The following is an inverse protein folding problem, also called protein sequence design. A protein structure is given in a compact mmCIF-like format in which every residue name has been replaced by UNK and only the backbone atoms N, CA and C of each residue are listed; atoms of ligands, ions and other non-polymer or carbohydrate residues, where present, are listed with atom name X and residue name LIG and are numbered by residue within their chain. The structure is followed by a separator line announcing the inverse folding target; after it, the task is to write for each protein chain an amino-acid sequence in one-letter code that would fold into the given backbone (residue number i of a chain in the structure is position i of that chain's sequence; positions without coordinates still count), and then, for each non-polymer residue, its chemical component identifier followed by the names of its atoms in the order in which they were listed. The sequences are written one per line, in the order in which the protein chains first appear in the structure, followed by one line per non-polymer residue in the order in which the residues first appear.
data_IF_090139103993
#
_entry.id   IF_090139103993
#
_cell.length_a   1.000
_cell.length_b   1.000
_cell.length_c   1.000
_cell.angle_alpha   90.00
_cell.angle_beta   90.00
_cell.angle_gamma   90.00
#
_symmetry.space_group_name_H-M   'P 1'
#
loop_
_entity.id
_entity.type
_entity.pdbx_description
1 polymer ?
#
# COMPACT_ATOMS: atom_id res chain seq x y z
N UNK A 1 -3.23 -14.71 15.44
CA UNK A 1 -2.61 -14.42 13.77
C UNK A 1 -2.12 -14.78 12.84
N UNK A 2 -1.91 -16.28 13.14
CA UNK A 2 -0.90 -17.29 12.43
C UNK A 2 -0.60 -16.32 10.99
N UNK A 3 0.72 -15.68 10.73
CA UNK A 3 1.26 -15.90 9.07
C UNK A 3 0.95 -16.63 8.51
N UNK A 4 0.35 -16.70 7.27
CA UNK A 4 0.50 -17.40 6.19
C UNK A 4 1.73 -18.78 6.16
N UNK A 5 2.45 -18.06 6.34
CA UNK A 5 4.33 -19.12 7.13
C UNK A 5 4.19 -20.08 7.77
N UNK A 6 3.73 -19.76 8.56
CA UNK A 6 3.08 -20.78 9.85
C UNK A 6 2.48 -22.14 9.37
N UNK A 7 1.35 -22.03 8.42
CA UNK A 7 0.64 -22.98 7.74
C UNK A 7 1.45 -23.89 6.89
N UNK A 8 2.31 -23.50 6.07
CA UNK A 8 3.00 -23.92 5.04
C UNK A 8 4.64 -24.81 5.80
N UNK A 9 4.82 -24.48 7.15
CA UNK A 9 6.23 -25.70 7.84
C UNK A 9 6.09 -26.89 7.93
N UNK A 10 5.06 -27.63 7.47
CA UNK A 10 5.06 -28.68 6.87
C UNK A 10 5.78 -29.48 5.72
N UNK A 11 6.65 -28.28 5.10
CA UNK A 11 7.62 -29.18 4.08
C UNK A 11 8.65 -28.19 4.92
N UNK A 12 9.97 -28.42 5.52
CA UNK A 12 11.18 -28.35 5.32
C UNK A 12 12.03 -28.09 4.38
N UNK A 13 11.68 -26.74 3.94
CA UNK A 13 12.15 -26.52 2.33
C UNK A 13 13.30 -25.86 2.78
N UNK A 14 14.53 -26.13 2.76
CA UNK A 14 15.76 -25.40 2.77
C UNK A 14 15.65 -23.95 2.11
N UNK A 15 16.34 -23.15 2.33
CA UNK A 15 16.17 -21.78 1.96
C UNK A 15 17.01 -21.97 0.55
N UNK A 16 16.27 -20.99 -0.69
CA UNK A 16 16.84 -21.09 -2.28
C UNK A 16 18.26 -21.31 -1.98
N UNK A 17 18.63 -20.42 -1.08
CA UNK A 17 20.29 -20.39 -0.79
C UNK A 17 21.10 -21.59 -0.89
N UNK A 18 20.48 -22.47 -0.38
CA UNK A 18 20.87 -23.71 0.31
C UNK A 18 20.57 -24.92 -0.67
N UNK A 19 19.24 -24.87 -1.19
CA UNK A 19 18.89 -25.52 -2.49
C UNK A 19 19.79 -25.37 -3.64
N UNK A 20 20.30 -24.29 -3.72
CA UNK A 20 21.50 -23.72 -5.18
C UNK A 20 22.89 -24.57 -4.90
N UNK A 21 23.38 -24.88 -3.40
CA UNK A 21 24.52 -25.09 -3.21
C UNK A 21 24.40 -27.17 -3.16
N UNK A 22 23.38 -27.40 -3.30
CA UNK A 22 22.82 -29.02 -3.55
C UNK A 22 23.39 -29.47 -5.02
N UNK A 23 24.89 -29.88 -4.92
CA UNK A 23 25.14 -30.76 -6.03
C UNK A 23 24.67 -31.89 -6.18
N UNK A 24 24.07 -32.08 -7.37
CA UNK A 24 23.10 -33.33 -7.12
C UNK A 24 24.15 -34.27 -7.67
N UNK A 25 24.72 -35.19 -6.42
CA UNK A 25 25.60 -36.26 -6.66
C UNK A 25 24.90 -37.23 -7.31
N UNK A 26 25.43 -37.54 -8.48
CA UNK A 26 25.17 -38.98 -8.78
C UNK A 26 24.18 -39.29 -9.91
N UNK A 27 23.78 -38.86 -11.35
CA UNK A 27 22.97 -39.90 -12.00
C UNK A 27 22.77 -41.03 -11.98
N UNK A 28 21.79 -41.18 -10.92
CA UNK A 28 20.75 -42.51 -12.03
C UNK A 28 19.72 -42.42 -13.05
N UNK A 29 20.11 -42.65 -13.87
CA UNK A 29 19.64 -42.84 -15.26
C UNK A 29 18.37 -43.42 -15.13
N UNK A 30 17.09 -42.68 -14.86
CA UNK A 30 16.00 -42.94 -14.69
C UNK A 30 15.22 -43.53 -15.58
N UNK A 31 14.51 -44.87 -15.73
CA UNK A 31 13.98 -45.51 -17.02
C UNK A 31 13.34 -45.00 -17.38
N UNK A 32 13.72 -44.97 -18.73
CA UNK A 32 13.07 -44.20 -20.20
C UNK A 32 11.58 -44.24 -20.28
N UNK A 33 10.99 -43.67 -19.80
CA UNK A 33 9.52 -43.69 -19.88
C UNK A 33 9.06 -43.95 -21.76
N UNK A 34 8.24 -45.10 -21.54
CA UNK A 34 7.87 -45.54 -23.25
C UNK A 34 6.90 -44.35 -23.69
N UNK A 35 6.85 -43.87 -24.92
CA UNK A 35 5.58 -43.10 -25.46
C UNK A 35 4.73 -42.44 -25.33
N UNK A 36 4.02 -43.86 -24.68
CA UNK A 36 2.28 -44.11 -24.51
C UNK A 36 2.28 -43.21 -22.64
N UNK A 37 4.11 -43.75 -21.60
CA UNK A 37 3.99 -43.17 -20.89
C UNK A 37 4.21 -41.58 -20.77
N UNK A 38 4.78 -40.99 -21.56
CA UNK A 38 5.05 -39.65 -21.76
C UNK A 38 4.32 -38.99 -22.12
N UNK A 39 3.39 -39.56 -23.20
CA UNK A 39 1.82 -38.75 -23.24
C UNK A 39 0.84 -38.44 -22.25
N UNK A 40 0.64 -39.73 -21.54
CA UNK A 40 0.07 -39.69 -20.49
C UNK A 40 0.35 -38.72 -19.68
N UNK A 41 1.60 -38.99 -19.03
CA UNK A 41 2.41 -37.98 -18.11
C UNK A 41 2.62 -36.57 -18.40
N UNK A 42 2.34 -36.04 -19.87
CA UNK A 42 2.61 -35.29 -20.38
C UNK A 42 0.68 -34.03 -20.10
N UNK A 43 -0.22 -35.35 -20.46
CA UNK A 43 -1.43 -35.01 -20.01
C UNK A 43 -1.60 -34.60 -18.70
N UNK A 44 -1.27 -35.64 -17.91
CA UNK A 44 -1.21 -35.15 -16.30
C UNK A 44 -1.02 -34.12 -15.88
N UNK A 45 0.42 -33.75 -16.32
CA UNK A 45 1.02 -32.53 -16.03
C UNK A 45 0.27 -31.17 -16.58
N UNK A 46 -0.14 -31.11 -17.42
CA UNK A 46 -1.13 -30.12 -18.09
C UNK A 46 -2.46 -30.04 -16.94
N UNK A 47 -3.11 -31.18 -16.75
CA UNK A 47 -4.06 -31.00 -15.86
C UNK A 47 -3.59 -30.48 -14.38
N UNK A 48 -2.45 -30.94 -14.02
CA UNK A 48 -1.91 -30.77 -12.78
C UNK A 48 -1.95 -29.13 -12.62
N UNK A 49 -1.00 -28.65 -13.97
CA UNK A 49 -0.72 -26.94 -14.23
C UNK A 49 -2.03 -26.45 -13.98
N UNK A 50 -3.42 -27.08 -14.45
CA UNK A 50 -4.77 -26.16 -14.68
C UNK A 50 -5.27 -26.15 -13.14
N UNK A 51 -5.33 -26.90 -12.82
CA UNK A 51 -5.54 -27.38 -11.34
C UNK A 51 -5.11 -26.31 -10.37
N UNK A 52 -3.76 -26.44 -10.34
CA UNK A 52 -2.97 -25.50 -9.46
C UNK A 52 -2.90 -24.02 -9.59
N UNK A 53 -3.34 -23.71 -11.07
CA UNK A 53 -3.97 -22.22 -11.30
C UNK A 53 -5.86 -22.05 -10.48
N UNK A 54 -5.88 -23.19 -10.61
CA UNK A 54 -7.43 -22.75 -9.85
C UNK A 54 -7.49 -22.62 -9.06
N UNK A 55 -6.91 -23.04 -8.26
CA UNK A 55 -6.85 -23.53 -6.70
C UNK A 55 -5.99 -22.18 -6.15
N UNK A 56 -5.23 -21.74 -6.53
CA UNK A 56 -4.16 -20.71 -6.58
C UNK A 56 -5.07 -19.43 -6.71
N UNK A 57 -6.32 -19.69 -7.37
CA UNK A 57 -7.26 -18.07 -8.28
C UNK A 57 -8.19 -18.28 -7.27
N UNK A 58 -8.44 -19.33 -6.12
CA UNK A 58 -9.63 -19.72 -5.23
C UNK A 58 -8.82 -19.43 -3.91
N UNK A 59 -7.40 -18.90 -3.66
CA UNK A 59 -6.91 -18.53 -2.67
C UNK A 59 -6.21 -20.06 -1.95
N UNK A 60 -6.56 -21.38 -2.24
CA UNK A 60 -5.99 -22.47 -1.59
C UNK A 60 -4.29 -22.95 -1.85
N UNK A 61 -3.71 -21.54 -1.36
CA UNK A 61 -2.23 -21.57 -1.45
C UNK A 61 -1.94 -23.45 -1.05
N UNK A 62 -2.04 -24.39 -0.34
CA UNK A 62 -1.68 -25.19 0.27
C UNK A 62 -1.34 -26.08 -0.91
N UNK A 63 -2.93 -26.78 -1.10
CA UNK A 63 -2.84 -27.44 -1.85
C UNK A 63 -2.50 -26.92 -3.45
N UNK A 64 -2.49 -26.26 -4.05
CA UNK A 64 -2.07 -25.00 -5.09
C UNK A 64 -0.62 -25.54 -4.90
N UNK A 65 -0.08 -25.44 -4.41
CA UNK A 65 1.73 -25.43 -4.13
C UNK A 65 1.92 -27.23 -4.28
N UNK A 66 1.70 -28.10 -3.54
CA UNK A 66 1.52 -29.31 -3.91
C UNK A 66 1.25 -30.25 -5.18
N UNK A 67 0.20 -29.56 -6.32
CA UNK A 67 0.05 -29.74 -7.44
C UNK A 67 1.04 -29.29 -8.28
N UNK A 68 1.25 -27.85 -8.02
CA UNK A 68 2.14 -27.16 -9.03
C UNK A 68 3.67 -27.41 -8.83
N UNK A 69 4.24 -28.33 -7.61
CA UNK A 69 5.37 -28.84 -7.32
C UNK A 69 5.48 -30.30 -8.02
N UNK A 70 4.10 -31.01 -8.36
CA UNK A 70 4.38 -32.04 -8.98
C UNK A 70 4.33 -32.11 -10.37
N UNK A 71 3.41 -31.13 -10.78
CA UNK A 71 3.16 -30.56 -12.23
C UNK A 71 5.14 -29.86 -12.59
N UNK A 72 5.72 -29.29 -11.94
CA UNK A 72 7.41 -29.02 -12.13
C UNK A 72 8.21 -30.46 -12.72
N UNK A 73 7.75 -31.32 -11.46
CA UNK A 73 8.54 -32.86 -11.73
C UNK A 73 8.50 -33.45 -12.44
N UNK A 74 7.09 -33.60 -13.01
CA UNK A 74 6.50 -33.51 -14.44
C UNK A 74 7.04 -33.15 -16.09
N UNK A 75 7.01 -31.85 -15.62
CA UNK A 75 7.59 -31.44 -16.79
C UNK A 75 9.06 -31.44 -17.09
N UNK A 76 9.79 -31.22 -16.26
CA UNK A 76 10.91 -31.66 -15.75
C UNK A 76 11.42 -32.86 -16.58
N UNK A 77 11.50 -33.95 -16.17
CA UNK A 77 11.15 -35.31 -16.14
C UNK A 77 10.88 -35.53 -17.98
N UNK A 78 9.79 -35.10 -18.55
CA UNK A 78 9.25 -34.97 -20.07
C UNK A 78 10.49 -34.34 -20.58
N UNK A 79 11.44 -33.27 -20.16
CA UNK A 79 11.78 -32.22 -20.93
C UNK A 79 11.25 -31.07 -21.43
N UNK A 80 9.91 -31.19 -21.07
CA UNK A 80 8.93 -30.03 -21.34
C UNK A 80 9.19 -28.22 -21.45
N UNK A 81 10.09 -27.81 -21.30
CA UNK A 81 10.42 -26.64 -21.31
C UNK A 81 9.43 -25.33 -20.66
N UNK A 82 8.31 -25.42 -21.72
CA UNK A 82 7.16 -24.33 -21.80
C UNK A 82 6.17 -24.87 -20.60
N UNK A 83 6.25 -26.12 -20.55
CA UNK A 83 5.64 -26.46 -19.38
C UNK A 83 6.28 -25.95 -17.99
N UNK A 84 7.51 -26.19 -17.68
CA UNK A 84 8.60 -26.00 -16.38
C UNK A 84 8.33 -24.82 -16.57
N UNK A 85 8.45 -23.87 -17.56
CA UNK A 85 8.59 -22.08 -17.43
C UNK A 85 6.83 -21.58 -16.51
N UNK A 86 6.09 -22.12 -17.04
CA UNK A 86 4.74 -21.78 -16.77
C UNK A 86 4.25 -22.18 -15.57
N UNK A 87 4.88 -23.42 -14.94
CA UNK A 87 4.63 -23.72 -13.36
C UNK A 87 5.98 -23.06 -12.97
N UNK A 88 6.88 -22.80 -13.11
CA UNK A 88 7.84 -21.89 -11.95
C UNK A 88 7.34 -20.42 -11.87
N UNK A 89 6.46 -19.85 -13.09
CA UNK A 89 6.48 -18.39 -12.71
C UNK A 89 5.02 -18.80 -11.99
N UNK A 90 4.00 -19.54 -12.07
CA UNK A 90 2.95 -19.66 -11.11
C UNK A 90 3.51 -19.95 -9.97
N UNK A 91 4.33 -20.49 -9.56
CA UNK A 91 5.15 -20.69 -7.87
C UNK A 91 5.90 -19.33 -7.73
N UNK A 92 6.13 -18.62 -8.81
CA UNK A 92 6.85 -17.35 -8.39
C UNK A 92 5.61 -16.16 -7.63
N UNK A 93 4.40 -16.54 -8.35
CA UNK A 93 3.18 -15.25 -8.09
C UNK A 93 2.67 -15.87 -6.62
N UNK A 94 2.97 -17.43 -6.73
CA UNK A 94 1.63 -17.62 -5.14
C UNK A 94 2.80 -17.09 -4.24
N UNK A 95 4.57 -17.37 -4.15
CA UNK A 95 5.30 -17.35 -3.44
C UNK A 95 5.44 -15.41 -3.03
N UNK A 96 5.01 -14.90 -3.71
CA UNK A 96 4.89 -13.54 -4.07
C UNK A 96 3.25 -12.83 -3.41
N UNK A 97 2.26 -13.87 -3.75
CA UNK A 97 1.03 -13.41 -2.29
C UNK A 97 1.74 -13.84 -1.21
N UNK A 98 2.31 -15.02 -1.06
CA UNK A 98 2.23 -15.25 0.55
C UNK A 98 3.25 -14.31 1.17
N UNK A 99 3.94 -13.02 0.77
CA UNK A 99 4.94 -12.23 0.75
C UNK A 99 6.34 -12.80 1.59
N UNK A 100 6.35 -14.11 0.86
CA UNK A 100 8.17 -15.01 0.20
C UNK A 100 8.67 -14.49 -0.51
N UNK A 101 9.01 -13.49 -0.64
CA UNK A 101 9.86 -12.49 -1.85
C UNK A 101 10.97 -13.44 -1.96
N UNK A 102 12.13 -14.32 -1.11
CA UNK A 102 12.73 -14.96 -1.56
C UNK A 102 12.43 -16.36 -2.24
N UNK A 103 11.72 -16.67 -2.27
CA UNK A 103 11.59 -18.12 -2.94
C UNK A 103 10.68 -17.57 -4.11
N UNK A 104 9.80 -16.28 -4.33
CA UNK A 104 9.33 -15.47 -5.72
C UNK A 104 10.44 -15.03 -6.41
N UNK A 105 11.28 -14.92 -5.97
CA UNK A 105 12.37 -14.29 -6.95
C UNK A 105 13.11 -15.60 -7.27
N UNK A 106 13.37 -16.51 -6.24
CA UNK A 106 14.19 -17.38 -7.00
C UNK A 106 13.77 -18.79 -8.44
N UNK A 107 12.01 -18.58 -7.93
CA UNK A 107 11.26 -19.26 -9.12
C UNK A 107 10.96 -17.84 -10.33
N UNK A 108 10.81 -17.32 -10.24
CA UNK A 108 10.63 -16.24 -11.17
C UNK A 108 12.22 -15.80 -12.05
N UNK A 109 13.44 -16.11 -11.34
CA UNK A 109 14.59 -16.36 -12.20
C UNK A 109 15.02 -17.55 -12.67
N UNK A 110 14.32 -18.40 -12.18
CA UNK A 110 14.83 -20.16 -13.25
C UNK A 110 13.39 -20.08 -14.17
N UNK A 111 12.39 -19.27 -13.86
CA UNK A 111 11.16 -19.06 -15.22
C UNK A 111 11.88 -18.44 -16.55
N UNK A 112 12.71 -17.07 -16.00
CA UNK A 112 12.95 -16.10 -17.00
C UNK A 112 14.25 -16.92 -17.73
N UNK A 113 15.05 -17.74 -16.90
CA UNK A 113 15.62 -18.49 -17.63
C UNK A 113 15.56 -19.36 -18.72
N UNK A 114 14.69 -20.01 -18.14
CA UNK A 114 13.95 -20.95 -19.25
C UNK A 114 13.30 -19.92 -20.65
N UNK A 115 12.51 -18.93 -20.43
CA UNK A 115 11.78 -18.16 -20.92
C UNK A 115 12.87 -17.55 -22.10
N UNK A 116 14.00 -17.20 -21.48
CA UNK A 116 14.52 -16.69 -22.63
C UNK A 116 15.50 -17.73 -23.40
N UNK A 117 15.77 -18.69 -23.19
CA UNK A 117 15.67 -20.49 -24.06
C UNK A 117 14.93 -20.32 -25.04
N UNK A 118 13.84 -20.10 -24.47
CA UNK A 118 12.35 -20.59 -25.45
C UNK A 118 12.07 -19.34 -26.10
N UNK A 119 13.09 -18.03 -26.20
CA UNK A 119 12.64 -16.78 -26.72
C UNK A 119 10.69 -16.31 -26.72
N UNK A 120 10.13 -16.68 -25.60
CA UNK A 120 8.96 -16.22 -25.28
C UNK A 120 9.19 -15.20 -24.48
N UNK A 121 8.39 -14.17 -25.17
CA UNK A 121 8.31 -12.57 -24.74
C UNK A 121 8.07 -12.24 -24.07
N UNK A 122 6.29 -13.13 -23.54
CA UNK A 122 5.77 -13.06 -22.52
C UNK A 122 5.58 -13.87 -21.21
N UNK A 123 6.61 -15.21 -21.42
CA UNK A 123 7.21 -15.75 -20.31
C UNK A 123 8.38 -14.47 -19.20
N UNK A 124 9.18 -14.15 -20.59
CA UNK A 124 9.90 -13.16 -19.94
C UNK A 124 9.56 -11.98 -19.34
N UNK A 125 8.93 -11.22 -19.95
CA UNK A 125 7.46 -10.18 -19.37
C UNK A 125 7.16 -10.48 -18.16
N UNK A 126 6.29 -11.64 -18.02
CA UNK A 126 6.31 -11.82 -16.50
C UNK A 126 7.04 -12.06 -15.54
N UNK A 127 8.21 -12.81 -15.74
CA UNK A 127 9.04 -13.60 -14.75
C UNK A 127 9.68 -12.11 -14.35
N UNK A 128 10.40 -10.97 -15.71
CA UNK A 128 10.56 -9.94 -14.69
C UNK A 128 9.92 -8.94 -14.07
N UNK A 129 8.26 -8.89 -14.20
CA UNK A 129 7.31 -8.62 -13.32
C UNK A 129 7.62 -9.00 -11.88
N UNK A 130 7.51 -9.86 -11.54
CA UNK A 130 7.72 -10.46 -10.62
C UNK A 130 9.21 -10.39 -9.82
N UNK A 131 9.93 -10.31 -10.49
CA UNK A 131 11.44 -10.39 -9.69
C UNK A 131 11.76 -8.51 -9.83
N UNK A 132 11.13 -7.89 -10.36
CA UNK A 132 11.16 -6.11 -9.88
C UNK A 132 9.66 -5.86 -8.52
N UNK A 133 8.69 -7.01 -8.64
CA UNK A 133 8.25 -7.02 -7.72
C UNK A 133 8.94 -7.10 -5.97
N UNK A 134 9.14 -7.99 -6.64
CA UNK A 134 9.83 -8.68 -5.36
C UNK A 134 11.66 -8.01 -4.73
N UNK A 135 12.22 -7.92 -5.74
CA UNK A 135 13.37 -6.62 -5.10
C UNK A 135 12.73 -5.19 -4.31
N UNK A 136 11.74 -4.87 -5.07
CA UNK A 136 11.34 -3.61 -4.40
C UNK A 136 10.33 -3.82 -2.95
N UNK A 137 10.00 -5.23 -2.88
CA UNK A 137 9.38 -5.28 -1.28
C UNK A 137 10.77 -5.68 -0.70
N UNK A 138 11.43 -6.18 -1.00
CA UNK A 138 13.22 -6.69 -0.27
C UNK A 138 13.70 -5.41 -0.35
N UNK A 139 13.51 -4.04 -0.47
CA UNK A 139 14.11 -2.72 -0.54
C UNK A 139 15.17 -2.68 -1.37
N UNK A 140 15.47 -3.91 -2.26
CA UNK A 140 17.12 -3.38 -3.44
C UNK A 140 16.16 -2.97 -4.41
N UNK A 141 16.13 -1.40 -4.73
CA UNK A 141 15.61 -0.34 -5.23
C UNK A 141 16.43 -0.58 -6.40
N UNK A 142 17.49 -0.75 -6.63
CA UNK A 142 18.72 -0.47 -7.74
C UNK A 142 18.27 -2.17 -8.79
N UNK A 143 18.08 -3.10 -8.42
CA UNK A 143 17.63 -3.97 -9.24
C UNK A 143 16.08 -4.47 -9.40
N UNK A 144 15.25 -4.01 -8.63
CA UNK A 144 13.57 -3.53 -8.81
C UNK A 144 13.58 -2.62 -10.13
N UNK A 145 14.96 -1.40 -10.09
CA UNK A 145 14.48 -0.99 -11.23
C UNK A 145 14.31 -1.31 -12.28
N UNK A 146 15.93 -1.94 -12.65
CA UNK A 146 16.41 -2.50 -13.93
C UNK A 146 15.31 -3.77 -14.20
N UNK A 147 14.85 -4.59 -13.25
CA UNK A 147 13.86 -5.47 -13.86
C UNK A 147 12.12 -5.00 -14.16
N UNK A 148 12.13 -4.03 -13.35
CA UNK A 148 10.60 -2.90 -13.77
C UNK A 148 11.00 -2.60 -15.34
N UNK A 149 12.05 -1.80 -15.53
CA UNK A 149 12.01 -0.89 -16.65
C UNK A 149 12.27 -2.25 -18.19
N UNK A 150 13.02 -3.25 -18.01
CA UNK A 150 12.94 -4.66 -18.83
C UNK A 150 11.63 -4.96 -18.57
N UNK A 151 10.21 -5.08 -17.74
CA UNK A 151 9.36 -5.15 -18.06
C UNK A 151 8.04 -4.66 -18.55
N UNK A 152 8.80 -3.74 -18.13
CA UNK A 152 7.73 -2.04 -19.35
C UNK A 152 7.84 -2.22 -20.69
N UNK A 153 9.61 -2.19 -21.19
CA UNK A 153 10.07 -2.48 -22.23
C UNK A 153 9.53 -3.54 -23.04
N UNK A 154 9.30 -5.16 -22.59
CA UNK A 154 8.39 -5.87 -23.41
C UNK A 154 6.92 -5.28 -23.29
N UNK A 155 6.42 -5.58 -22.09
CA UNK A 155 4.75 -5.01 -22.13
C UNK A 155 4.67 -3.90 -23.39
N UNK A 156 5.41 -3.23 -23.62
CA UNK A 156 5.04 -2.04 -24.71
C UNK A 156 5.56 -2.37 -25.87
N UNK A 157 6.36 -3.87 -26.30
CA UNK A 157 6.28 -4.79 -27.34
C UNK A 157 6.12 -5.44 -27.98
N UNK A 158 4.61 -6.11 -26.57
CA UNK A 158 4.00 -6.98 -26.85
C UNK A 158 2.88 -6.36 -27.09
N UNK A 159 2.19 -5.18 -26.99
CA UNK A 159 1.48 -3.89 -27.01
C UNK A 159 0.27 -4.75 -25.46
N UNK A 160 0.64 -5.35 -24.52
CA UNK A 160 0.11 -5.54 -23.50
C UNK A 160 -0.35 -4.11 -22.47
N UNK A 161 -1.41 -3.57 -22.99
CA UNK A 161 -1.92 -2.27 -22.47
C UNK A 161 -2.10 -2.71 -20.73
N UNK A 162 -2.33 -4.04 -20.08
CA UNK A 162 -2.77 -4.23 -18.86
C UNK A 162 -1.30 -4.79 -18.20
N UNK A 163 -0.14 -4.88 -18.97
CA UNK A 163 1.11 -5.09 -18.55
C UNK A 163 1.87 -3.80 -18.16
N UNK A 164 1.65 -2.73 -19.61
CA UNK A 164 2.05 -1.73 -19.63
C UNK A 164 1.73 -1.37 -17.90
N UNK A 165 0.38 -0.84 -17.68
CA UNK A 165 -0.63 -0.46 -16.61
C UNK A 165 0.71 -0.66 -15.53
N UNK A 166 0.84 -1.86 -15.46
CA UNK A 166 1.16 -2.62 -13.79
C UNK A 166 2.24 -2.22 -13.60
N UNK A 167 3.47 -1.94 -15.34
CA UNK A 167 5.01 -1.65 -14.91
C UNK A 167 5.23 -0.17 -14.87
N UNK A 168 3.86 0.50 -15.52
CA UNK A 168 4.54 1.72 -15.35
C UNK A 168 4.31 2.31 -13.21
N UNK A 169 2.70 1.53 -13.09
CA UNK A 169 2.87 1.97 -11.19
C UNK A 169 3.85 1.07 -10.83
N UNK A 170 4.25 0.25 -11.01
CA UNK A 170 5.27 -0.25 -10.12
C UNK A 170 6.97 0.55 -10.03
N UNK A 171 7.19 0.84 -11.21
CA UNK A 171 8.10 1.75 -11.92
C UNK A 171 8.25 2.86 -11.27
N UNK A 172 7.17 3.55 -10.60
CA UNK A 172 6.58 5.04 -10.28
C UNK A 172 6.91 4.35 -8.38
N UNK A 173 6.33 3.41 -7.90
CA UNK A 173 6.79 2.81 -6.90
C UNK A 173 7.64 2.59 -6.48
N UNK A 174 8.86 2.48 -7.07
CA UNK A 174 10.30 2.48 -6.92
C UNK A 174 10.67 3.40 -6.77
N UNK A 175 10.46 4.51 -7.89
CA UNK A 175 11.17 5.78 -7.77
C UNK A 175 10.42 6.68 -6.58
N UNK A 176 9.05 6.32 -6.33
CA UNK A 176 8.82 7.12 -4.64
C UNK A 176 9.73 6.51 -3.63
N UNK A 177 10.38 5.47 -3.77
CA UNK A 177 11.01 4.59 -2.41
C UNK A 177 12.60 5.82 -2.70
N UNK A 178 12.76 5.48 -3.84
CA UNK A 178 14.57 6.84 -3.82
C UNK A 178 13.92 7.94 -3.51
N UNK A 179 13.10 8.61 -2.88
CA UNK A 179 12.48 9.92 -2.76
C UNK A 179 12.57 10.69 -4.35
N UNK A 180 12.50 9.95 -5.54
CA UNK A 180 12.28 10.89 -6.53
C UNK A 180 10.74 11.00 -7.36
N UNK A 181 9.80 12.08 -6.66
CA UNK A 181 9.07 11.93 -6.60
C UNK A 181 8.20 12.39 -7.77
N UNK A 182 8.99 13.49 -8.54
CA UNK A 182 8.79 14.12 -9.95
C UNK A 182 8.07 12.92 -11.15
N UNK A 183 9.28 12.01 -11.26
CA UNK A 183 9.43 10.88 -12.32
C UNK A 183 8.51 9.77 -11.90
N UNK A 184 8.23 9.40 -10.28
CA UNK A 184 7.35 8.58 -9.53
C UNK A 184 5.91 9.20 -9.78
N UNK A 185 5.57 10.90 -9.95
CA UNK A 185 4.52 11.41 -10.36
C UNK A 185 3.87 11.08 -12.15
N UNK A 186 5.00 11.32 -12.95
CA UNK A 186 4.68 11.34 -14.27
C UNK A 186 4.32 9.88 -14.94
N UNK A 187 5.28 8.93 -14.23
CA UNK A 187 4.73 7.26 -14.51
C UNK A 187 3.50 6.71 -14.17
N UNK A 188 3.02 7.32 -12.84
CA UNK A 188 1.82 6.93 -12.68
C UNK A 188 0.84 7.81 -13.14
N UNK A 189 1.00 9.01 -13.57
CA UNK A 189 -0.10 9.64 -14.61
C UNK A 189 -0.14 8.94 -15.66
N UNK A 190 0.86 8.29 -16.60
CA UNK A 190 0.85 7.28 -17.79
C UNK A 190 0.21 5.96 -17.22
N UNK A 191 0.22 5.74 -15.74
CA UNK A 191 -0.59 4.50 -15.57
C UNK A 191 -1.95 4.99 -15.33
N UNK A 192 -2.43 5.93 -14.91
CA UNK A 192 -3.79 6.44 -14.80
C UNK A 192 -4.10 6.46 -15.73
N UNK A 193 -4.13 6.99 -16.98
CA UNK A 193 -4.26 7.21 -18.19
C UNK A 193 -5.11 5.77 -18.68
N UNK A 194 -3.71 4.66 -18.75
CA UNK A 194 -4.14 3.32 -19.12
C UNK A 194 -5.33 2.52 -18.22
N UNK A 195 -4.84 2.62 -17.30
CA UNK A 195 -6.23 2.53 -16.19
C UNK A 195 -7.43 2.62 -16.71
N UNK A 196 -7.81 4.03 -16.67
CA UNK A 196 -8.61 4.56 -17.34
C UNK A 196 -9.25 3.80 -18.93
N UNK A 197 -8.58 3.76 -19.71
CA UNK A 197 -9.17 3.23 -20.79
C UNK A 197 -9.34 1.93 -20.80
N UNK A 198 -8.77 0.97 -19.75
CA UNK A 198 -9.10 -0.39 -19.67
C UNK A 198 -10.67 -0.81 -18.68
N UNK A 199 -10.89 0.55 -17.94
CA UNK A 199 -12.19 0.24 -17.00
C UNK A 199 -11.95 -0.55 -15.70
N UNK A 200 -10.25 -0.49 -15.04
CA UNK A 200 -10.06 -0.77 -14.13
C UNK A 200 -10.11 -0.27 -12.58
N UNK A 201 -11.38 -0.10 -12.58
CA UNK A 201 -11.90 0.37 -11.38
C UNK A 201 -10.69 0.84 -10.32
N UNK A 202 -10.33 -0.38 -9.28
CA UNK A 202 -9.49 -0.90 -8.35
C UNK A 202 -8.46 -0.04 -8.86
N UNK A 203 -7.83 -0.63 -9.97
CA UNK A 203 -6.72 0.16 -10.15
C UNK A 203 -6.48 1.53 -10.43
N UNK A 204 -7.44 1.88 -11.01
CA UNK A 204 -7.56 3.54 -10.55
C UNK A 204 -7.27 4.22 -9.74
N UNK A 205 -8.29 3.83 -8.73
CA UNK A 205 -8.38 3.93 -7.13
C UNK A 205 -6.84 4.01 -6.67
N UNK A 206 -6.70 2.60 -6.81
CA UNK A 206 -4.51 2.55 -6.33
C UNK A 206 -4.03 3.74 -6.92
N UNK A 207 -4.17 3.85 -8.17
CA UNK A 207 -2.79 5.09 -8.74
C UNK A 207 -3.19 6.51 -8.41
N UNK A 208 -4.69 6.82 -8.11
CA UNK A 208 -5.29 8.10 -7.74
C UNK A 208 -4.64 8.16 -6.31
N UNK A 209 -4.95 7.65 -5.28
CA UNK A 209 -4.14 7.67 -4.03
C UNK A 209 -2.27 7.59 -4.39
N UNK A 210 -1.96 6.73 -4.90
CA UNK A 210 -0.35 7.01 -5.25
C UNK A 210 0.05 8.39 -5.68
N UNK A 211 -1.14 8.94 -6.72
CA UNK A 211 -0.85 10.47 -7.16
C UNK A 211 -1.19 11.59 -6.11
N UNK A 212 -2.09 11.42 -5.23
CA UNK A 212 -2.59 12.57 -4.55
C UNK A 212 -1.30 12.29 -3.32
N UNK A 213 -0.70 11.05 -2.79
CA UNK A 213 0.18 10.95 -1.73
C UNK A 213 1.86 11.71 -2.59
N UNK A 214 1.93 11.39 -3.61
CA UNK A 214 3.08 11.43 -4.52
C UNK A 214 3.55 13.22 -4.66
N UNK A 215 2.41 13.60 -5.55
CA UNK A 215 1.77 15.29 -5.40
C UNK A 215 2.06 16.07 -4.26
N UNK A 216 1.51 15.26 -2.32
CA UNK A 216 1.74 15.68 -1.35
C UNK A 216 3.13 16.12 -1.18
N UNK A 217 3.91 14.94 -0.94
CA UNK A 217 5.29 14.70 -0.98
C UNK A 217 6.24 16.51 -1.75
N UNK A 218 5.34 16.25 -2.92
CA UNK A 218 5.84 17.19 -3.90
C UNK A 218 5.92 18.59 -2.94
N UNK A 219 4.97 18.81 -2.08
CA UNK A 219 4.43 20.55 -1.83
C UNK A 219 3.16 20.86 -2.89
N UNK A 220 2.85 19.87 -3.90
CA UNK A 220 1.88 20.42 -4.93
C UNK A 220 0.83 20.45 -4.46
N UNK A 221 0.13 21.22 -3.89
CA UNK A 221 -1.23 21.28 -3.48
C UNK A 221 -2.17 21.09 -3.72
N UNK A 222 -2.05 21.89 -5.17
CA UNK A 222 -3.29 21.98 -6.49
C UNK A 222 -3.46 20.46 -6.93
N UNK A 223 -2.52 19.84 -7.36
CA UNK A 223 -2.24 18.14 -7.93
C UNK A 223 -2.97 17.33 -6.72
N UNK A 224 -2.44 17.99 -5.57
CA UNK A 224 -3.04 16.65 -4.05
C UNK A 224 -4.73 16.99 -4.32
N UNK A 225 -5.07 17.95 -4.35
CA UNK A 225 -6.67 18.15 -3.94
C UNK A 225 -7.04 17.71 -5.63
N UNK A 226 -7.09 17.95 -6.36
CA UNK A 226 -7.24 17.16 -7.86
C UNK A 226 -7.32 15.98 -7.93
N UNK A 227 -6.32 15.28 -7.10
CA UNK A 227 -6.30 13.52 -7.69
C UNK A 227 -6.91 12.68 -6.13
N UNK A 228 -7.04 13.51 -5.30
CA UNK A 228 -7.86 13.19 -3.76
C UNK A 228 -9.01 13.61 -4.27
N UNK A 229 -9.76 15.07 -4.40
CA UNK A 229 -10.90 15.11 -4.75
C UNK A 229 -11.85 14.15 -5.33
N UNK A 230 -10.85 13.34 -6.70
CA UNK A 230 -11.02 12.36 -7.81
C UNK A 230 -11.47 11.01 -7.05
N UNK A 231 -10.57 10.66 -6.24
CA UNK A 231 -10.64 9.99 -5.31
C UNK A 231 -11.78 9.38 -4.73
N UNK A 232 -11.85 10.37 -3.82
CA UNK A 232 -13.21 10.28 -2.61
C UNK A 232 -14.51 10.27 -3.63
N UNK A 233 -14.65 11.10 -4.25
CA UNK A 233 -15.35 11.01 -5.92
C UNK A 233 -16.12 10.01 -6.64
N UNK A 234 -15.09 9.02 -6.47
CA UNK A 234 -15.48 7.26 -6.87
C UNK A 234 -15.69 6.89 -5.38
N UNK A 235 -15.10 6.86 -4.45
CA UNK A 235 -15.61 5.70 -3.32
C UNK A 235 -17.35 6.73 -3.03
N UNK A 236 -17.61 7.61 -3.23
CA UNK A 236 -19.25 8.04 -2.97
C UNK A 236 -19.91 7.41 -3.76
N UNK A 237 -19.19 6.97 -5.18
CA UNK A 237 -20.25 6.57 -6.07
C UNK A 237 -20.55 5.06 -5.96
N UNK A 238 -19.62 4.33 -5.14
CA UNK A 238 -20.38 3.28 -4.88
C UNK A 238 -20.05 1.80 -6.17
N UNK A 239 -18.88 2.28 -6.94
CA UNK A 239 -18.40 1.67 -7.43
C UNK A 239 -17.08 0.82 -7.14
N UNK A 240 -16.99 0.77 -6.13
CA UNK A 240 -16.47 0.50 -5.00
C UNK A 240 -16.95 -1.20 -4.82
N UNK A 241 -15.96 -2.63 -5.37
CA UNK A 241 -15.94 -3.91 -5.38
C UNK A 241 -15.74 -4.41 -4.21
N UNK A 242 -14.48 -3.43 -3.47
CA UNK A 242 -13.66 -3.69 -2.46
C UNK A 242 -14.28 -2.77 -1.00
N UNK A 243 -14.31 -3.60 0.20
CA UNK A 243 -14.71 -2.85 1.59
C UNK A 243 -13.10 -1.88 1.64
N UNK A 244 -12.73 -0.29 1.49
CA UNK A 244 -12.00 0.10 1.22
C UNK A 244 -11.37 -0.07 2.97
N UNK A 245 -9.76 -0.30 3.25
CA UNK A 245 -9.63 0.07 4.23
C UNK A 245 -10.09 1.46 5.18
N UNK A 246 -10.83 1.37 6.33
CA UNK A 246 -11.44 1.91 7.13
C UNK A 246 -10.62 3.27 7.44
N UNK A 247 -9.53 3.22 7.55
CA UNK A 247 -8.63 4.34 7.87
C UNK A 247 -8.47 5.27 6.34
N UNK A 248 -8.70 4.84 5.37
CA UNK A 248 -8.27 5.14 3.76
C UNK A 248 -9.35 6.62 3.87
N UNK A 249 -10.40 6.76 4.07
CA UNK A 249 -11.17 8.29 3.86
C UNK A 249 -10.54 9.56 5.20
N UNK A 250 -9.88 8.26 6.48
CA UNK A 250 -9.45 9.33 7.19
C UNK A 250 -8.18 10.00 6.70
N UNK A 251 -7.60 9.46 5.90
CA UNK A 251 -5.96 9.81 5.49
C UNK A 251 -6.04 10.63 4.00
N UNK A 252 -7.27 10.24 3.29
CA UNK A 252 -7.57 11.52 2.43
C UNK A 252 -7.83 12.78 2.66
N UNK A 253 -9.24 12.68 3.92
CA UNK A 253 -9.89 13.91 4.26
C UNK A 253 -8.38 14.88 5.07
N UNK A 254 -7.42 13.81 5.70
CA UNK A 254 -6.16 14.69 6.23
C UNK A 254 -5.40 15.20 5.43
N UNK A 255 -5.14 14.52 3.99
CA UNK A 255 -4.44 15.53 2.79
C UNK A 255 -5.32 16.43 2.56
N UNK A 256 -6.91 16.12 2.31
CA UNK A 256 -7.11 17.44 1.61
C UNK A 256 -7.21 18.35 2.46
N UNK A 257 -7.89 18.35 4.05
CA UNK A 257 -7.62 19.51 4.62
C UNK A 257 -6.35 20.21 4.98
N UNK A 258 -5.22 19.54 4.69
CA UNK A 258 -3.92 20.29 4.93
C UNK A 258 -3.83 20.97 3.61
N UNK A 259 -3.76 20.29 1.99
CA UNK A 259 -3.65 20.69 1.02
C UNK A 259 -4.25 22.42 0.87
N UNK A 260 -5.60 22.59 1.57
CA UNK A 260 -6.76 23.17 1.18
C UNK A 260 -6.20 24.63 2.51
N UNK A 261 -5.80 24.32 3.47
CA UNK A 261 -5.38 24.98 4.58
C UNK A 261 -3.76 26.13 3.69
N UNK A 262 -3.00 25.22 3.04
CA UNK A 262 -1.76 25.23 2.50
C UNK A 262 -2.12 27.06 1.29
N UNK A 263 -2.88 26.12 0.35
CA UNK A 263 -3.24 26.95 -0.29
C UNK A 263 -4.37 28.23 -0.18
N UNK A 264 -4.58 28.42 1.29
CA UNK A 264 -5.35 29.51 2.06
C UNK A 264 -6.96 29.80 1.57
N UNK A 265 -7.31 28.80 0.87
CA UNK A 265 -8.86 27.89 1.46
C UNK A 265 -9.55 27.71 2.56
N UNK A 266 -9.47 28.51 3.30
CA UNK A 266 -9.42 27.69 4.73
C UNK A 266 -11.16 27.59 5.35
N UNK A 267 -12.03 27.94 4.34
CA UNK A 267 -13.65 27.59 3.85
C UNK A 267 -13.56 26.12 3.64
N UNK A 268 -13.15 25.13 2.69
CA UNK A 268 -12.63 24.39 2.10
C UNK A 268 -12.42 22.82 3.26
N UNK A 269 -11.33 23.59 3.75
CA UNK A 269 -10.61 22.91 4.98
C UNK A 269 -11.53 22.74 6.05
N UNK A 270 -11.96 23.72 6.65
CA UNK A 270 -13.06 23.10 7.56
C UNK A 270 -13.83 22.29 7.17
N UNK A 271 -14.83 22.25 5.90
CA UNK A 271 -15.50 20.95 5.57
C UNK A 271 -15.06 19.74 5.56
N UNK A 272 -13.77 19.59 5.38
CA UNK A 272 -13.02 18.30 5.16
C UNK A 272 -12.56 17.84 7.01
N UNK A 273 -12.06 18.95 7.61
CA UNK A 273 -12.21 19.06 9.00
C UNK A 273 -13.01 17.69 9.72
N UNK A 274 -14.10 18.81 9.42
CA UNK A 274 -16.06 18.63 10.11
C UNK A 274 -16.04 17.57 9.70
N UNK A 275 -16.03 16.67 9.12
CA UNK A 275 -15.89 14.78 8.26
C UNK A 275 -14.88 14.44 9.02
N UNK A 276 -13.62 14.64 9.27
CA UNK A 276 -12.63 14.23 9.24
C UNK A 276 -13.18 13.51 10.94
N UNK A 277 -13.72 14.82 12.03
CA UNK A 277 -13.77 15.25 13.43
C UNK A 277 -14.87 14.41 13.72
N UNK A 278 -16.23 13.80 12.33
CA UNK A 278 -17.36 13.03 13.07
C UNK A 278 -16.89 11.80 12.40
N UNK A 279 -16.01 11.63 11.87
CA UNK A 279 -15.18 9.83 12.01
C UNK A 279 -14.30 9.65 13.12
N UNK A 280 -13.60 10.43 13.72
CA UNK A 280 -12.82 10.15 14.70
C UNK A 280 -13.75 10.17 15.88
N UNK A 281 -14.79 11.18 16.07
CA UNK A 281 -15.35 10.51 17.94
C UNK A 281 -16.50 9.70 17.44
N UNK A 282 -16.84 8.79 16.35
CA UNK A 282 -17.54 7.44 15.86
C UNK A 282 -16.59 6.36 16.78
N UNK A 283 -15.07 6.91 16.40
CA UNK A 283 -14.17 5.95 16.54
C UNK A 283 -13.86 5.96 18.57
N UNK A 284 -13.98 6.87 18.61
CA UNK A 284 -13.64 7.23 20.26
C UNK A 284 -11.79 7.88 20.08
N UNK A 285 -11.59 8.44 19.01
CA UNK A 285 -10.20 8.84 19.04
C UNK A 285 -9.83 10.29 19.46
N UNK A 286 -9.29 9.86 21.04
CA UNK A 286 -9.31 11.75 21.12
C UNK A 286 -8.17 12.29 21.15
N UNK A 287 -7.00 11.42 20.83
CA UNK A 287 -5.89 12.02 20.15
C UNK A 287 -5.92 12.65 18.75
N UNK A 288 -6.67 12.21 17.90
CA UNK A 288 -6.95 12.79 16.85
C UNK A 288 -8.20 13.85 17.04
N UNK A 289 -9.03 13.30 17.71
CA UNK A 289 -10.07 14.95 17.99
C UNK A 289 -9.59 16.02 18.52
N UNK A 290 -8.36 16.04 19.38
CA UNK A 290 -7.62 17.40 19.90
C UNK A 290 -7.36 18.28 18.70
N UNK A 291 -6.56 17.21 17.66
CA UNK A 291 -5.78 17.60 16.56
C UNK A 291 -6.49 18.50 15.97
N UNK A 292 -7.78 17.55 15.36
CA UNK A 292 -8.84 18.52 14.67
C UNK A 292 -9.24 20.00 15.04
N UNK A 293 -9.86 19.20 16.30
CA UNK A 293 -10.13 20.45 17.10
C UNK A 293 -9.21 22.03 16.93
N UNK A 294 -7.97 21.55 17.13
CA UNK A 294 -6.98 22.61 17.01
C UNK A 294 -6.62 23.24 16.04
N UNK A 295 -6.76 22.62 14.79
CA UNK A 295 -7.12 22.67 13.16
C UNK A 295 -7.86 23.55 12.92
N UNK A 296 -9.36 23.34 13.32
CA UNK A 296 -10.27 24.07 13.41
C UNK A 296 -10.24 25.59 13.54
N UNK A 297 -10.12 25.72 14.62
CA UNK A 297 -9.77 27.11 15.78
C UNK A 297 -9.21 27.48 14.82
N UNK A 298 -7.79 27.48 14.33
CA UNK A 298 -7.18 28.10 13.72
C UNK A 298 -7.47 28.44 12.37
N UNK A 299 -8.30 27.88 11.76
CA UNK A 299 -9.18 28.01 10.46
C UNK A 299 -10.47 29.06 10.57
N UNK A 300 -10.55 28.85 11.87
CA UNK A 300 -11.93 30.09 12.00
C UNK A 300 -11.76 31.08 12.54
N UNK A 301 -10.15 31.06 13.26
CA UNK A 301 -9.76 32.42 13.60
C UNK A 301 -9.35 33.18 11.66
N UNK A 302 -8.71 32.72 10.89
CA UNK A 302 -8.12 33.27 9.56
C UNK A 302 -9.49 33.55 8.97
N UNK A 303 -10.57 33.30 8.67
CA UNK A 303 -11.77 33.32 8.38
C UNK A 303 -13.01 34.28 9.19
N UNK A 304 -12.17 34.79 10.30
CA UNK A 304 -13.04 35.72 11.01
C UNK A 304 -13.86 35.18 11.64
N UNK A 305 -14.40 33.40 12.01
CA UNK A 305 -15.13 33.07 12.44
C UNK A 305 -15.22 32.64 14.00
N UNK A 306 -15.02 34.13 14.61
CA UNK A 306 -14.56 34.02 16.34
C UNK A 306 -15.03 33.04 16.97
N UNK A 307 -16.80 33.05 17.24
CA UNK A 307 -17.92 31.85 17.86
C UNK A 307 -17.30 30.66 17.96
N UNK A 308 -17.32 30.17 16.61
CA UNK A 308 -16.55 28.92 16.21
C UNK A 308 -15.37 28.27 16.50
N UNK A 309 -14.07 29.56 16.56
CA UNK A 309 -13.19 29.19 17.00
C UNK A 309 -12.94 29.07 18.40
N UNK A 310 -13.47 29.59 19.04
CA UNK A 310 -13.54 29.83 20.68
C UNK A 310 -14.52 28.19 21.12
N UNK A 311 -15.53 28.27 20.45
CA UNK A 311 -15.76 26.75 20.66
C UNK A 311 -15.54 25.42 20.20
N UNK A 312 -14.26 25.47 19.44
CA UNK A 312 -13.10 24.81 19.09
C UNK A 312 -12.24 24.52 19.91
N UNK A 313 -11.72 25.94 20.40
CA UNK A 313 -10.79 25.30 21.96
C UNK A 313 -11.49 25.23 22.96
N UNK A 314 -12.35 25.51 23.04
CA UNK A 314 -13.30 25.20 24.44
C UNK A 314 -13.25 23.69 24.00
N UNK A 315 -14.03 22.75 23.18
CA UNK A 315 -13.76 22.01 22.96
C UNK A 315 -12.67 20.56 23.13
N UNK A 316 -11.48 21.42 22.36
CA UNK A 316 -10.43 20.96 22.76
C UNK A 316 -9.88 20.61 23.76
N UNK A 317 -10.10 21.38 24.66
CA UNK A 317 -9.60 21.75 26.46
C UNK A 317 -10.64 20.78 26.83
N UNK A 318 -11.57 20.49 26.95
CA UNK A 318 -12.78 19.68 27.23
C UNK A 318 -12.13 17.90 27.07
N UNK A 319 -11.32 17.81 25.75
CA UNK A 319 -11.21 16.11 25.18
C UNK A 319 -9.68 16.23 25.83
N UNK A 320 -8.66 16.84 25.93
CA UNK A 320 -7.39 16.66 26.71
C UNK A 320 -7.70 16.90 28.54
N UNK A 321 -8.70 17.40 28.70
CA UNK A 321 -9.13 16.88 30.38
C UNK A 321 -9.48 15.42 30.63
N UNK A 322 -10.23 15.23 29.81
CA UNK A 322 -10.72 13.48 29.82
C UNK A 322 -9.33 12.52 29.69
N UNK A 323 -8.29 13.26 28.76
CA UNK A 323 -6.98 12.23 28.35
C UNK A 323 -5.88 12.37 29.93
N UNK A 324 -6.18 13.36 30.50
CA UNK A 324 -5.56 13.55 31.82
C UNK A 324 -3.60 13.94 31.08
N UNK A 325 -3.90 14.73 30.20
CA UNK A 325 -2.18 15.13 29.60
C UNK A 325 -2.41 16.72 30.06
N UNK A 326 -1.75 16.57 31.35
CA UNK A 326 -1.80 17.80 32.09
C UNK A 326 -0.29 18.78 30.85
N UNK A 327 0.44 18.48 30.43
CA UNK A 327 1.15 19.06 29.25
C UNK A 327 0.36 20.09 28.21
N UNK A 328 -0.44 19.14 27.83
CA UNK A 328 -1.08 19.69 26.28
C UNK A 328 -2.50 20.72 26.92
N UNK A 329 -2.86 19.93 28.82
CA UNK A 329 -3.87 20.62 28.98
C UNK A 329 -3.66 22.05 28.94
N UNK A 330 -2.28 22.60 29.43
CA UNK A 330 -1.82 23.67 29.86
C UNK A 330 -1.85 24.50 28.80
N UNK A 331 -1.33 23.93 27.66
CA UNK A 331 -1.14 24.57 26.66
C UNK A 331 -2.28 24.79 25.84
N UNK A 332 -3.20 23.98 25.63
CA UNK A 332 -4.65 24.19 24.91
C UNK A 332 -5.36 25.00 26.12
N UNK A 333 -5.36 25.51 26.87
CA UNK A 333 -5.82 26.20 27.88
C UNK A 333 -5.47 27.49 27.69
N UNK A 334 -4.20 27.99 27.70
CA UNK A 334 -3.17 29.05 27.24
C UNK A 334 -3.91 29.49 25.89
N UNK A 335 -4.06 28.59 24.86
CA UNK A 335 -4.34 28.85 23.84
C UNK A 335 -6.12 29.67 23.36
N UNK A 336 -7.12 28.65 24.84
CA UNK A 336 -8.24 28.83 24.84
C UNK A 336 -8.56 30.79 25.52
N UNK A 337 -7.23 30.63 26.74
CA UNK A 337 -7.48 32.09 27.10
C UNK A 337 -6.94 33.09 26.14
N UNK A 338 -5.74 33.05 25.63
CA UNK A 338 -5.16 34.29 24.77
C UNK A 338 -6.69 34.75 23.29
N UNK A 339 -7.13 33.40 23.16
CA UNK A 339 -7.91 33.86 22.23
C UNK A 339 -9.77 34.36 22.87
N UNK A 340 -9.83 34.08 23.73
CA UNK A 340 -10.72 34.86 24.43
C UNK A 340 -10.46 36.22 24.83
N UNK A 341 -9.15 36.55 25.49
CA UNK A 341 -8.90 37.82 26.11
C UNK A 341 -8.87 38.75 24.63
N UNK A 342 -8.34 38.05 23.70
CA UNK A 342 -8.44 38.90 21.69
C UNK A 342 -9.48 39.43 21.81
N UNK A 343 -10.60 38.95 21.76
CA UNK A 343 -12.15 38.87 21.54
C UNK A 343 -13.09 39.51 23.10
N UNK A 344 -12.53 39.47 23.59
CA UNK A 344 -13.14 40.40 25.50
C UNK A 344 -14.18 39.46 26.08
N UNK A 345 -13.80 38.25 25.83
CA UNK A 345 -14.72 37.33 26.69
C UNK A 345 -14.16 36.22 27.36
N UNK A 346 -13.14 36.58 28.26
CA UNK A 346 -12.08 36.17 29.34
C UNK A 346 -13.08 34.66 30.37
N UNK A 347 -14.50 35.58 30.49
CA UNK A 347 -15.66 34.76 31.17
C UNK A 347 -15.94 33.17 30.84
N UNK A 348 -15.35 33.39 29.69
CA UNK A 348 -15.57 31.74 29.44
C UNK A 348 -14.73 31.17 29.93
N UNK A 349 -13.33 31.32 30.47
CA UNK A 349 -11.87 30.69 30.47
C UNK A 349 -12.16 30.51 32.11
N UNK A 350 -13.20 31.05 33.10
CA UNK A 350 -14.04 30.98 34.24
C UNK A 350 -13.84 29.40 35.14
N UNK A 351 -14.55 28.48 34.14
CA UNK A 351 -15.05 27.43 34.60
C UNK A 351 -13.60 26.68 34.63
N UNK A 352 -12.66 26.84 33.75
CA UNK A 352 -11.18 26.14 33.25
C UNK A 352 -9.98 26.20 34.28
N UNK A 353 -10.22 27.78 35.38
CA UNK A 353 -9.25 28.35 35.91
C UNK A 353 -8.49 27.57 37.31
N UNK A 354 -9.47 27.12 38.02
CA UNK A 354 -8.95 26.26 39.21
C UNK A 354 -8.49 24.93 38.40
N UNK A 355 -8.47 24.61 37.56
CA UNK A 355 -7.32 23.30 36.65
C UNK A 355 -5.86 23.39 37.14
N UNK A 356 -5.78 25.00 36.66
CA UNK A 356 -4.33 24.96 35.93
C UNK A 356 -3.76 26.17 37.30
N UNK A 357 -4.99 26.89 38.13
CA UNK A 357 -4.23 27.49 39.21
C UNK A 357 -3.29 26.63 40.71
N UNK A 358 -3.63 25.40 40.75
CA UNK A 358 -3.07 24.56 41.58
C UNK A 358 -1.37 25.04 41.91
N UNK A 359 -0.77 25.90 42.77
CA UNK A 359 0.30 26.15 43.07
C UNK A 359 1.33 24.85 43.26
N UNK A 360 2.56 24.27 42.49
CA UNK A 360 3.50 23.46 42.92
C UNK A 360 3.69 23.42 44.26
N UNK A 361 3.82 22.20 45.04
CA UNK A 361 3.94 22.53 46.81
C UNK A 361 5.43 22.89 46.91
N UNK A 362 6.45 23.53 45.96
CA UNK A 362 7.62 24.18 46.37
C UNK A 362 7.01 25.77 46.51
N UNK A 363 6.27 25.92 46.33
CA UNK A 363 6.10 27.55 46.64
C UNK A 363 5.31 27.84 47.89
N UNK A 364 5.49 27.23 48.98
CA UNK A 364 5.75 27.63 50.52
C UNK A 364 6.53 28.89 50.70
N UNK A 365 6.23 29.86 51.44
CA UNK A 365 6.75 30.79 51.56
C UNK A 365 7.59 30.34 52.89
N UNK A 366 8.85 29.87 52.59
CA UNK A 366 9.54 29.41 54.26
C UNK A 366 9.60 31.04 54.74
N UNK A 367 9.28 31.08 55.67
CA UNK A 367 9.02 31.65 57.06
C UNK A 367 8.05 33.40 56.99
#
# INVERSE_FOLDING_TARGET
MDTPRSLLLGFDALSPHEQSTLVPTESTAKPALSPEQRRCLSAEAHQWLKQGIAQYRQGQYTPALAILQQALQAYRSLGHRSGEAKVLLTLASLYYQLADYLWALDYARQSLTVARKLKDQHLIQQSLSYLGNSYRHLKDLDRALTYTQESLQFARILADRPAEMRSLNNLAMVYRLRGQNQEAAELYEASLLIAMDLGDGPTVEQVLKNLGNTYSALGNHLKTIQYYEQLLSLASKSQLQAPLDPQLPMRILRSLSLAYRAMGNHVRAIAYLHQRLTIVRRHNDARSEEQILEQLAQSYEITDQVEAALDCYEQRLQVLIQLQDRQLQRQAFNHFRCACLSHGVIERTRPYQSLFEARSPSDSPHL
#
